data_IF_083697938907
#
_entry.id   IF_083697938907
#
_cell.length_a   1.000
_cell.length_b   1.000
_cell.length_c   1.000
_cell.angle_alpha   90.00
_cell.angle_beta   90.00
_cell.angle_gamma   90.00
#
_symmetry.space_group_name_H-M   'P 1'
#
loop_
_entity.id
_entity.type
_entity.pdbx_description
1 polymer ?
#
# COMPACT_ATOMS: atom_id res chain seq x y z
N UNK A 1 -27.16 -7.90 -14.86
CA UNK A 1 -27.95 -7.01 -14.50
C UNK A 1 -27.56 -6.99 -13.11
N UNK A 2 -27.23 -5.56 -12.70
CA UNK A 2 -26.16 -5.65 -11.12
C UNK A 2 -27.18 -5.43 -10.13
N UNK A 3 -26.72 -5.75 -9.38
CA UNK A 3 -27.95 -6.01 -7.84
C UNK A 3 -27.10 -5.05 -6.71
N UNK A 4 -27.08 -4.09 -6.52
CA UNK A 4 -26.70 -2.92 -5.60
C UNK A 4 -27.15 -3.35 -4.19
N UNK A 5 -26.31 -3.12 -3.20
CA UNK A 5 -26.58 -4.00 -1.77
C UNK A 5 -27.18 -2.28 -1.31
N UNK A 6 -28.09 -1.67 -0.82
CA UNK A 6 -28.39 -0.93 -0.10
C UNK A 6 -28.60 -0.83 1.79
N UNK A 7 -27.93 -0.59 2.91
CA UNK A 7 -28.33 -0.74 4.26
C UNK A 7 -29.30 0.46 5.01
N UNK A 8 -30.18 -0.57 5.85
CA UNK A 8 -31.36 0.26 6.31
C UNK A 8 -30.76 1.65 7.12
N UNK A 9 -31.55 2.29 6.76
CA UNK A 9 -31.83 4.01 7.97
C UNK A 9 -32.09 3.63 9.41
N UNK A 10 -31.86 3.74 10.59
CA UNK A 10 -32.58 3.76 11.94
C UNK A 10 -31.51 5.00 12.14
N UNK A 11 -31.84 6.40 12.42
CA UNK A 11 -31.66 6.73 13.12
C UNK A 11 -31.92 7.00 15.23
N UNK A 12 -30.62 7.25 15.93
CA UNK A 12 -31.29 7.83 17.15
C UNK A 12 -30.25 8.81 17.78
N UNK A 13 -30.57 10.03 18.30
CA UNK A 13 -30.00 10.86 18.60
C UNK A 13 -29.89 10.45 20.14
N UNK A 14 -28.78 10.72 21.14
CA UNK A 14 -28.80 10.93 21.98
C UNK A 14 -27.49 11.75 22.57
N UNK A 15 -27.06 12.80 22.83
CA UNK A 15 -25.99 13.33 23.64
C UNK A 15 -26.40 13.18 25.21
N UNK A 16 -25.43 12.85 26.06
CA UNK A 16 -24.51 14.26 26.78
C UNK A 16 -23.70 13.39 27.46
N UNK A 17 -22.53 14.78 27.06
CA UNK A 17 -21.22 14.36 28.13
C UNK A 17 -21.28 13.35 29.67
N UNK A 18 -19.54 12.65 29.82
CA UNK A 18 -19.44 12.32 30.57
C UNK A 18 -17.81 12.71 31.28
N UNK A 19 -17.53 13.28 31.67
CA UNK A 19 -16.03 13.24 32.23
C UNK A 19 -16.33 12.00 33.69
N UNK A 20 -15.09 11.19 33.29
CA UNK A 20 -14.98 10.86 34.80
C UNK A 20 -12.79 9.66 34.31
N UNK A 21 -12.31 10.13 35.62
CA UNK A 21 -11.05 9.85 35.46
C UNK A 21 -10.27 7.93 35.47
N UNK A 22 -9.17 7.93 35.49
CA UNK A 22 -8.79 7.01 35.93
C UNK A 22 -9.25 5.56 36.52
N UNK A 23 -9.33 4.62 35.40
CA UNK A 23 -9.15 3.41 35.26
C UNK A 23 -7.46 2.94 35.04
N UNK A 24 -7.36 2.29 35.97
CA UNK A 24 -5.57 1.13 36.17
C UNK A 24 -6.10 -0.10 35.08
N UNK A 25 -5.83 -0.69 34.22
CA UNK A 25 -6.10 -1.85 33.67
C UNK A 25 -4.95 -2.63 34.06
N UNK A 26 -5.22 -3.61 35.17
CA UNK A 26 -4.42 -4.34 35.91
C UNK A 26 -4.37 -5.61 34.79
N UNK A 27 -3.76 -6.07 33.94
CA UNK A 27 -3.61 -7.05 32.79
C UNK A 27 -2.72 -7.56 33.04
N UNK A 28 -2.72 -8.97 34.26
CA UNK A 28 -1.42 -10.06 33.88
C UNK A 28 -1.14 -10.68 33.12
N UNK A 29 -0.84 -10.18 31.91
CA UNK A 29 -0.43 -11.03 30.64
C UNK A 29 0.67 -11.99 30.92
N UNK A 30 0.39 -13.55 31.71
CA UNK A 30 1.72 -14.42 31.30
C UNK A 30 1.73 -14.92 29.78
N UNK A 31 2.93 -14.38 29.54
CA UNK A 31 3.21 -14.92 28.17
C UNK A 31 3.85 -16.19 28.58
N UNK A 32 3.41 -16.82 27.87
CA UNK A 32 3.93 -18.81 27.55
C UNK A 32 4.87 -18.66 27.05
N UNK A 33 6.15 -18.61 27.33
CA UNK A 33 6.93 -18.60 26.50
C UNK A 33 7.21 -19.98 25.78
N UNK A 34 6.49 -20.10 24.68
CA UNK A 34 6.84 -21.01 23.59
C UNK A 34 7.48 -20.72 22.57
N UNK A 35 8.84 -20.86 22.43
CA UNK A 35 9.66 -20.45 21.55
C UNK A 35 8.96 -21.33 19.87
N UNK A 36 9.29 -20.28 19.04
CA UNK A 36 9.01 -20.65 18.17
C UNK A 36 9.92 -21.28 17.32
N UNK A 37 10.24 -22.62 16.50
CA UNK A 37 11.01 -23.50 16.09
C UNK A 37 10.65 -22.94 14.43
N UNK A 38 10.68 -21.92 14.11
CA UNK A 38 10.57 -21.22 12.89
C UNK A 38 11.38 -22.16 11.91
N UNK A 39 11.18 -22.85 11.49
CA UNK A 39 11.94 -23.44 10.15
C UNK A 39 11.45 -22.06 9.08
N UNK A 40 12.73 -21.89 8.51
CA UNK A 40 12.25 -20.68 7.38
C UNK A 40 11.67 -21.11 6.32
N UNK A 41 10.39 -20.54 6.48
CA UNK A 41 9.75 -20.65 5.11
C UNK A 41 10.53 -20.02 4.12
N UNK A 42 10.35 -20.97 3.03
CA UNK A 42 11.25 -21.22 1.84
C UNK A 42 10.86 -19.61 1.17
N UNK A 43 12.07 -18.76 0.42
CA UNK A 43 11.80 -17.26 0.21
C UNK A 43 10.69 -17.10 -0.87
N UNK A 44 10.09 -16.95 -0.88
CA UNK A 44 8.75 -16.59 -2.11
C UNK A 44 10.06 -16.18 -3.40
N UNK A 45 9.92 -16.94 -4.49
CA UNK A 45 9.63 -16.80 -5.45
C UNK A 45 8.92 -15.99 -6.63
N UNK A 46 9.27 -15.21 -7.47
CA UNK A 46 8.54 -14.49 -8.17
C UNK A 46 7.88 -15.00 -9.08
N UNK A 47 6.49 -15.49 -9.34
CA UNK A 47 5.80 -16.02 -10.48
C UNK A 47 5.79 -15.65 -11.76
N UNK A 48 6.15 -14.43 -12.17
CA UNK A 48 6.12 -13.45 -13.42
C UNK A 48 7.60 -12.53 -13.24
N UNK A 49 7.79 -12.55 -14.43
CA UNK A 49 9.39 -11.77 -14.54
C UNK A 49 8.84 -10.22 -14.20
N UNK A 50 7.79 -10.29 -14.73
CA UNK A 50 7.58 -8.37 -15.11
C UNK A 50 5.83 -8.11 -14.97
N UNK A 51 5.29 -7.08 -14.42
CA UNK A 51 3.87 -6.54 -13.96
C UNK A 51 3.70 -5.23 -14.16
N UNK A 52 2.66 -5.25 -14.74
CA UNK A 52 2.16 -3.68 -14.71
C UNK A 52 0.71 -3.36 -13.61
N UNK A 53 0.82 -2.48 -13.12
CA UNK A 53 -0.35 -2.46 -12.42
C UNK A 53 -0.85 -0.60 -12.67
N UNK A 54 -2.33 -0.37 -12.17
CA UNK A 54 -3.03 0.71 -12.10
C UNK A 54 -3.45 0.79 -10.78
N UNK A 55 -3.37 1.61 -10.07
CA UNK A 55 -3.85 2.64 -9.31
C UNK A 55 -4.87 3.78 -9.84
N UNK A 56 -5.97 4.01 -9.44
CA UNK A 56 -7.21 5.10 -9.59
C UNK A 56 -6.47 6.05 -8.68
N UNK A 57 -6.63 7.53 -9.24
CA UNK A 57 -6.37 8.61 -8.62
C UNK A 57 -7.53 8.54 -7.78
N UNK A 58 -6.96 9.15 -6.49
CA UNK A 58 -7.71 9.24 -5.14
C UNK A 58 -7.74 10.67 -4.68
N UNK A 59 -9.36 11.15 -4.92
CA UNK A 59 -9.01 12.30 -4.31
C UNK A 59 -10.01 12.43 -2.73
N UNK A 60 -8.55 12.79 -2.21
CA UNK A 60 -9.39 13.13 -0.56
C UNK A 60 -9.79 14.92 -0.21
N UNK A 61 -9.88 15.01 0.63
CA UNK A 61 -10.78 16.23 1.76
C UNK A 61 -11.54 17.34 0.69
N UNK A 62 -12.48 16.59 0.41
CA UNK A 62 -13.87 17.53 -0.08
C UNK A 62 -14.01 17.71 0.91
N UNK A 63 -13.53 19.27 1.40
CA UNK A 63 -13.96 20.38 2.25
C UNK A 63 -13.64 20.22 3.57
N UNK A 64 -14.28 21.15 4.86
CA UNK A 64 -13.34 21.69 5.94
C UNK A 64 -13.51 20.70 6.84
N UNK A 65 -14.08 19.74 6.76
CA UNK A 65 -13.58 17.97 7.65
C UNK A 65 -12.80 17.32 7.29
N UNK A 66 -11.44 17.61 7.68
CA UNK A 66 -10.66 17.16 7.19
C UNK A 66 -10.48 14.66 7.27
N UNK A 67 -10.05 14.38 5.89
CA UNK A 67 -9.95 12.77 6.07
C UNK A 67 -11.13 12.06 6.23
N UNK A 68 -12.41 12.66 6.35
CA UNK A 68 -14.13 11.85 6.23
C UNK A 68 -13.97 11.23 5.03
N UNK A 69 -13.58 11.88 4.01
CA UNK A 69 -14.44 11.49 2.05
C UNK A 69 -13.14 11.47 1.35
N UNK A 70 -13.19 10.35 0.86
CA UNK A 70 -11.82 9.73 -0.54
C UNK A 70 -12.73 9.33 -0.93
N UNK A 71 -12.78 9.66 -2.83
CA UNK A 71 -13.57 9.19 -3.95
C UNK A 71 -12.56 9.00 -5.03
N UNK A 72 -12.75 7.12 -5.52
CA UNK A 72 -11.74 7.06 -6.88
C UNK A 72 -12.18 7.97 -7.93
N UNK A 73 -11.41 8.62 -8.68
CA UNK A 73 -11.47 9.04 -9.83
C UNK A 73 -11.79 7.96 -11.23
N UNK A 74 -12.23 7.88 -12.12
CA UNK A 74 -12.28 6.79 -13.10
C UNK A 74 -11.34 8.00 -14.22
N UNK A 75 -10.82 6.61 -14.97
CA UNK A 75 -9.73 6.98 -15.83
C UNK A 75 -8.39 7.51 -15.76
N UNK A 76 -8.37 8.17 -14.77
CA UNK A 76 -7.10 9.04 -13.96
C UNK A 76 -6.81 8.23 -12.84
N UNK A 77 -4.98 8.28 -13.04
CA UNK A 77 -4.00 7.60 -11.74
C UNK A 77 -2.76 7.26 -12.58
N UNK A 78 -2.41 6.51 -11.37
CA UNK A 78 -0.68 5.97 -11.65
C UNK A 78 -0.61 4.97 -12.20
N UNK A 79 0.29 4.34 -12.92
CA UNK A 79 1.25 3.16 -13.27
C UNK A 79 1.87 3.06 -12.84
N UNK A 80 2.31 1.51 -12.31
CA UNK A 80 3.68 0.78 -11.72
C UNK A 80 4.12 -0.21 -12.79
N UNK A 81 5.30 0.21 -13.59
CA UNK A 81 5.82 -1.50 -14.34
C UNK A 81 6.84 -1.57 -13.40
N UNK A 82 6.55 -3.30 -12.98
CA UNK A 82 7.80 -3.85 -12.02
C UNK A 82 8.51 -4.94 -12.70
N UNK A 83 9.73 -5.14 -12.56
CA UNK A 83 9.93 -6.12 -13.19
C UNK A 83 11.68 -6.80 -12.57
N UNK A 84 11.81 -8.06 -12.62
CA UNK A 84 13.29 -8.64 -12.06
C UNK A 84 14.16 -8.15 -13.04
N UNK A 85 15.02 -7.63 -12.35
CA UNK A 85 16.30 -6.85 -13.05
C UNK A 85 17.92 -7.04 -12.44
N UNK A 86 18.56 -8.24 -13.21
CA UNK A 86 20.15 -8.53 -12.58
C UNK A 86 20.90 -7.70 -12.32
N UNK A 87 20.80 -6.00 -12.65
CA UNK A 87 21.54 -5.30 -12.69
C UNK A 87 20.98 -4.28 -10.63
N UNK A 88 20.05 -4.58 -10.49
CA UNK A 88 19.81 -4.07 -9.05
C UNK A 88 20.39 -4.85 -7.93
N UNK A 89 21.16 -4.17 -6.74
CA UNK A 89 21.31 -5.46 -5.40
C UNK A 89 20.49 -6.49 -5.40
N UNK A 90 20.66 -7.36 -4.56
CA UNK A 90 19.57 -8.32 -4.33
C UNK A 90 18.96 -7.79 -3.12
N UNK A 91 17.82 -8.16 -3.24
CA UNK A 91 16.64 -7.66 -2.16
C UNK A 91 16.57 -5.78 -1.50
N UNK A 92 17.20 -5.71 -2.76
CA UNK A 92 16.89 -3.74 -2.97
C UNK A 92 15.94 -4.04 -4.60
N UNK A 93 15.34 -2.60 -4.32
CA UNK A 93 14.50 -1.89 -5.50
C UNK A 93 15.44 -0.68 -6.06
N UNK A 94 15.35 -0.36 -7.29
CA UNK A 94 15.83 0.78 -8.09
C UNK A 94 14.33 1.16 -8.70
N UNK A 95 14.37 2.53 -8.31
CA UNK A 95 13.34 2.97 -9.15
C UNK A 95 13.88 4.08 -10.80
N UNK A 96 13.47 3.66 -11.43
CA UNK A 96 13.74 3.79 -13.11
C UNK A 96 13.16 4.59 -13.33
N UNK A 97 13.35 5.31 -14.67
CA UNK A 97 12.89 6.54 -14.88
C UNK A 97 11.19 6.80 -14.82
N UNK A 98 11.08 7.95 -13.94
CA UNK A 98 9.66 7.74 -13.86
C UNK A 98 9.12 8.86 -14.92
N UNK A 99 8.14 8.84 -15.78
CA UNK A 99 7.40 9.44 -16.43
C UNK A 99 6.26 10.53 -16.04
N UNK A 100 5.72 11.59 -16.80
CA UNK A 100 4.49 12.05 -16.56
C UNK A 100 5.44 13.75 -16.16
N UNK A 101 4.04 14.76 -16.17
CA UNK A 101 4.52 16.23 -16.06
C UNK A 101 5.38 16.99 -14.85
N UNK A 102 5.26 16.02 -13.63
CA UNK A 102 6.07 15.96 -12.70
C UNK A 102 6.99 14.93 -11.96
N UNK A 103 7.48 13.68 -13.06
CA UNK A 103 8.56 12.75 -12.82
C UNK A 103 9.89 13.90 -12.37
N UNK A 104 10.04 15.09 -12.57
CA UNK A 104 11.70 15.58 -12.53
C UNK A 104 11.58 15.97 -10.77
N UNK A 105 10.60 16.37 -10.21
CA UNK A 105 10.62 16.69 -8.91
C UNK A 105 10.13 15.16 -7.94
N UNK A 106 9.72 14.02 -8.62
CA UNK A 106 10.11 13.18 -7.85
C UNK A 106 11.25 12.18 -7.57
N UNK A 107 11.39 11.79 -5.59
CA UNK A 107 12.71 11.64 -5.47
C UNK A 107 12.48 9.91 -6.16
N UNK A 108 13.86 9.37 -7.05
CA UNK A 108 14.39 7.57 -7.44
C UNK A 108 14.90 7.46 -6.05
N UNK A 109 15.24 8.24 -5.28
CA UNK A 109 15.44 6.87 -3.84
C UNK A 109 14.15 5.83 -3.65
N UNK A 110 14.15 4.79 -4.18
CA UNK A 110 13.11 4.21 -3.19
C UNK A 110 12.65 4.29 -1.41
N UNK A 111 13.66 4.92 -0.89
CA UNK A 111 13.03 5.16 0.70
C UNK A 111 12.76 6.25 0.80
N UNK A 112 12.91 7.14 -0.32
CA UNK A 112 11.95 8.73 0.05
C UNK A 112 10.95 8.86 -1.48
N UNK A 113 10.43 7.87 -1.80
CA UNK A 113 9.31 7.56 -2.49
C UNK A 113 8.40 6.73 -2.48
N UNK A 114 7.26 7.71 -2.24
CA UNK A 114 5.93 6.21 -1.63
C UNK A 114 5.49 5.16 -2.53
N UNK A 115 5.76 4.59 -3.42
CA UNK A 115 5.76 3.62 -4.16
C UNK A 115 7.07 2.81 -3.94
N UNK A 116 7.93 3.07 -3.73
CA UNK A 116 8.93 2.87 -3.23
C UNK A 116 8.58 1.84 -1.74
N UNK A 117 8.82 3.03 -1.17
CA UNK A 117 8.42 2.73 0.49
C UNK A 117 7.14 1.86 0.52
N UNK A 118 6.15 1.56 -0.11
CA UNK A 118 4.79 0.64 -0.16
C UNK A 118 5.69 -0.96 -0.67
N UNK A 119 6.46 -0.23 -1.86
CA UNK A 119 6.58 -1.31 -2.54
C UNK A 119 7.79 -2.56 -1.42
N UNK A 120 8.77 -1.85 -0.87
CA UNK A 120 9.81 -2.54 0.07
C UNK A 120 8.98 -3.37 1.08
N UNK A 121 7.85 -2.03 2.04
CA UNK A 121 7.16 -2.88 3.05
C UNK A 121 6.21 -4.19 2.07
N UNK A 122 5.57 -4.11 1.79
CA UNK A 122 5.04 -5.53 0.41
C UNK A 122 6.43 -6.30 0.54
N UNK A 123 7.78 -6.09 0.44
CA UNK A 123 9.01 -7.44 0.07
C UNK A 123 9.21 -7.94 1.21
N UNK A 124 9.21 -6.71 2.28
CA UNK A 124 9.18 -7.14 3.65
C UNK A 124 8.09 -8.37 4.31
N UNK A 125 7.23 -7.63 4.32
CA UNK A 125 5.78 -8.72 4.59
C UNK A 125 5.62 -10.20 4.08
N UNK A 126 6.33 -10.45 3.33
CA UNK A 126 6.53 -11.45 1.83
C UNK A 126 7.64 -11.95 2.52
N UNK A 127 8.54 -11.53 2.94
CA UNK A 127 9.96 -12.04 3.59
C UNK A 127 10.95 -12.35 2.67
N UNK A 128 10.73 -11.34 1.27
CA UNK A 128 11.58 -11.16 -0.15
C UNK A 128 13.10 -10.40 0.63
N UNK A 129 14.17 -11.04 0.40
CA UNK A 129 15.31 -10.80 0.37
C UNK A 129 16.21 -10.51 -0.78
N UNK A 130 16.32 -12.00 -1.41
CA UNK A 130 17.18 -12.11 -2.39
C UNK A 130 16.55 -11.18 -4.09
N UNK A 131 15.69 -11.45 -4.20
CA UNK A 131 14.91 -10.80 -5.78
C UNK A 131 15.11 -9.54 -5.65
N UNK A 132 15.55 -9.24 -6.93
CA UNK A 132 15.92 -7.54 -7.35
C UNK A 132 15.22 -7.05 -8.23
N UNK A 133 14.93 -6.02 -8.26
CA UNK A 133 13.88 -5.13 -8.80
C UNK A 133 13.80 -3.72 -9.12
N UNK A 134 13.66 -3.49 -10.45
CA UNK A 134 13.40 -2.73 -11.06
C UNK A 134 11.81 -2.11 -11.20
N UNK A 135 11.29 -0.80 -10.65
CA UNK A 135 10.07 -0.11 -10.60
C UNK A 135 10.41 1.33 -11.44
N UNK A 136 9.67 1.28 -12.39
CA UNK A 136 8.69 2.57 -13.48
C UNK A 136 7.89 3.04 -12.43
N UNK A 137 7.59 4.48 -12.70
CA UNK A 137 6.20 5.13 -12.38
C UNK A 137 5.86 5.93 -13.32
N UNK A 138 4.73 5.76 -14.49
CA UNK A 138 3.45 6.71 -14.71
C UNK A 138 2.81 7.25 -14.09
N UNK A 139 2.79 8.85 -13.49
CA UNK A 139 2.69 9.31 -13.27
C UNK A 139 0.99 9.98 -14.14
N UNK A 140 -0.26 9.61 -13.48
CA UNK A 140 -1.46 10.53 -14.54
C UNK A 140 -1.87 11.62 -13.87
N UNK A 141 -1.67 12.16 -13.00
CA UNK A 141 -1.90 13.61 -12.30
C UNK A 141 -0.28 14.38 -11.61
N UNK A 142 -0.72 15.43 -11.15
CA UNK A 142 0.54 16.42 -11.01
C UNK A 142 0.31 15.67 -9.55
N UNK A 143 1.67 16.21 -8.80
CA UNK A 143 1.92 16.44 -7.51
C UNK A 143 0.79 16.92 -6.73
N UNK A 144 0.84 16.62 -5.06
CA UNK A 144 -0.30 17.20 -4.40
C UNK A 144 -1.78 17.08 -4.42
N UNK A 145 -2.16 16.27 -5.02
CA UNK A 145 -3.67 15.52 -5.30
C UNK A 145 -3.95 14.13 -5.16
N UNK A 146 -2.60 13.12 -5.49
CA UNK A 146 -2.86 11.68 -5.32
C UNK A 146 -1.15 11.30 -4.29
N UNK A 147 -1.20 11.47 -3.41
CA UNK A 147 -0.03 10.29 -2.57
C UNK A 147 -0.58 9.02 -2.78
N UNK A 148 -1.86 8.60 -2.25
CA UNK A 148 -2.40 7.03 -2.21
C UNK A 148 -2.11 6.18 -3.35
N UNK A 149 -1.99 6.36 -4.57
CA UNK A 149 -2.28 6.14 -5.54
C UNK A 149 -1.15 5.10 -6.10
N UNK A 150 0.05 6.41 -6.14
CA UNK A 150 1.48 5.30 -6.09
C UNK A 150 2.20 5.04 -5.01
N UNK A 151 1.37 4.94 -4.12
CA UNK A 151 1.85 3.96 -3.13
C UNK A 151 0.93 2.36 -2.84
N UNK A 152 -0.40 2.55 -3.32
CA UNK A 152 -1.56 1.06 -3.82
C UNK A 152 -0.80 0.40 -5.24
N UNK A 153 -0.35 1.25 -6.17
CA UNK A 153 0.19 0.47 -7.69
C UNK A 153 1.57 -0.32 -6.90
N UNK A 154 2.15 0.54 -5.96
CA UNK A 154 3.54 -0.21 -5.83
C UNK A 154 3.53 -1.55 -5.01
N UNK A 155 2.55 -1.94 -3.99
CA UNK A 155 2.37 -2.56 -3.10
C UNK A 155 1.69 -3.70 -3.78
N UNK A 156 0.46 -3.40 -4.93
CA UNK A 156 -0.31 -4.04 -5.62
C UNK A 156 0.97 -4.86 -6.24
N UNK A 157 2.07 -3.80 -6.96
CA UNK A 157 2.75 -4.58 -8.17
C UNK A 157 3.20 -5.70 -7.66
N UNK A 158 4.28 -5.47 -6.42
CA UNK A 158 5.23 -6.27 -5.59
C UNK A 158 3.93 -7.73 -5.52
N UNK A 159 3.48 -7.32 -4.64
CA UNK A 159 1.76 -8.84 -4.25
C UNK A 159 1.33 -9.63 -5.66
N UNK A 160 1.39 -8.87 -6.57
CA UNK A 160 1.00 -9.58 -7.87
C UNK A 160 2.30 -10.20 -8.90
N UNK A 161 3.37 -9.61 -8.58
CA UNK A 161 4.87 -10.41 -8.50
C UNK A 161 5.00 -11.65 -8.60
N UNK A 162 4.53 -11.55 -7.14
CA UNK A 162 4.40 -12.87 -6.20
C UNK A 162 3.39 -13.78 -6.11
N UNK A 163 2.64 -13.85 -6.97
CA UNK A 163 1.17 -14.32 -6.94
C UNK A 163 -0.30 -14.23 -6.33
N UNK A 164 -0.05 -12.82 -5.52
CA UNK A 164 -1.54 -12.13 -4.93
C UNK A 164 -1.55 -13.01 -3.50
N UNK A 165 -0.46 -12.96 -2.85
CA UNK A 165 -0.01 -13.91 -1.60
C UNK A 165 -0.85 -13.00 -0.36
N UNK A 166 -0.72 -11.53 -0.11
CA UNK A 166 -1.80 -11.05 0.38
C UNK A 166 -2.99 -10.36 0.39
N UNK A 167 -4.12 -10.62 0.88
CA UNK A 167 -5.35 -10.76 0.87
C UNK A 167 -5.40 -9.26 1.37
N UNK A 168 -6.46 -8.45 0.15
CA UNK A 168 -7.17 -7.19 0.52
C UNK A 168 -7.98 -7.58 2.44
N UNK A 169 -8.20 -6.61 2.79
CA UNK A 169 -9.13 -6.84 4.33
C UNK A 169 -10.15 -6.03 3.64
N UNK A 170 -11.37 -7.00 4.12
CA UNK A 170 -12.54 -6.46 3.95
C UNK A 170 -13.23 -5.26 4.45
#
# INVERSE_FOLDING_TARGET
MALWYQPPSTLNLISPTLKLNSLRCNCNFSVSNSRPTHIPEPEPKPVFTSVKTFAPATVANLGPGFDFLGCAVDGLGDFISLSVDSSVRPGEIAIMPIFGDTAEKLSRDPLSNCAGIAAIEVMNMLGIRSVRLSLSLEKGLPLGNELGSSAAAGAIAINELFGGKLRKRS
#
